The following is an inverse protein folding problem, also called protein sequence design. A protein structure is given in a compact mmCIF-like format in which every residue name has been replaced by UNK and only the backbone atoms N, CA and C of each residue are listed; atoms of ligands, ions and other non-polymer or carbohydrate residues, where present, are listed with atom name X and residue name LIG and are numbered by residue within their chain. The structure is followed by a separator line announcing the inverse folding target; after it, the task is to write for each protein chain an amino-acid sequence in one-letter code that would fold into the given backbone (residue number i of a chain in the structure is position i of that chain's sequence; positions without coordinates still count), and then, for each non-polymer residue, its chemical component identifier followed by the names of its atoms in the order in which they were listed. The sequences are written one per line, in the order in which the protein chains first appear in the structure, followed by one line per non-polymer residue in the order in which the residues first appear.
data_IF_365627518826
#
_entry.id   IF_365627518826
#
_cell.length_a   1.000
_cell.length_b   1.000
_cell.length_c   1.000
_cell.angle_alpha   90.00
_cell.angle_beta   90.00
_cell.angle_gamma   90.00
#
_symmetry.space_group_name_H-M   'P 1'
#
loop_
_entity.id
_entity.type
_entity.pdbx_description
1 polymer ?
#
# COMPACT_ATOMS: atom_id res chain seq x y z
N UNK A 1 -5.06 15.93 11.77
CA UNK A 1 -4.06 16.05 10.14
C UNK A 1 -2.89 16.87 10.48
N UNK A 2 -1.73 16.52 9.40
CA UNK A 2 -0.20 17.38 9.79
C UNK A 2 -0.18 18.63 8.47
N UNK A 3 0.41 19.53 9.02
CA UNK A 3 0.92 20.84 8.52
C UNK A 3 2.15 20.24 7.39
N UNK A 4 2.91 20.05 8.72
CA UNK A 4 4.37 19.89 7.82
C UNK A 4 4.49 18.83 6.94
N UNK A 5 3.82 17.63 7.29
CA UNK A 5 3.49 16.46 6.43
C UNK A 5 2.71 16.99 4.68
N UNK A 6 1.88 17.78 5.21
CA UNK A 6 0.96 18.58 3.92
C UNK A 6 2.13 19.30 3.22
N UNK A 7 3.02 20.11 3.88
CA UNK A 7 3.74 20.86 2.83
C UNK A 7 4.40 20.27 2.05
N UNK A 8 5.50 19.21 2.65
CA UNK A 8 6.01 17.89 2.70
C UNK A 8 5.82 17.54 0.80
N UNK A 9 4.58 16.72 1.18
CA UNK A 9 3.74 16.70 0.27
C UNK A 9 3.62 17.40 -1.13
N UNK A 10 3.07 18.85 -0.81
CA UNK A 10 3.31 19.86 -2.06
C UNK A 10 4.38 19.99 -2.49
N UNK A 11 6.05 19.85 -2.02
CA UNK A 11 6.63 20.12 -2.31
C UNK A 11 7.15 18.77 -3.54
N UNK A 12 7.00 17.74 -2.83
CA UNK A 12 7.49 16.19 -3.33
C UNK A 12 6.62 16.17 -4.96
N UNK A 13 5.72 16.77 -4.87
CA UNK A 13 4.53 17.03 -6.13
C UNK A 13 5.21 17.78 -6.85
N UNK A 14 5.99 18.86 -6.71
CA UNK A 14 6.44 19.70 -7.40
C UNK A 14 7.40 19.24 -8.77
N UNK A 15 7.69 19.29 -9.52
CA UNK A 15 8.36 19.17 -10.56
C UNK A 15 9.93 19.39 -10.39
N UNK A 16 10.59 20.56 -10.30
CA UNK A 16 11.54 21.27 -9.33
C UNK A 16 11.29 20.65 -7.87
N UNK A 17 10.41 20.20 -7.62
CA UNK A 17 10.68 20.15 -5.56
C UNK A 17 10.38 21.56 -5.07
N UNK A 18 10.10 22.57 -5.89
CA UNK A 18 10.89 23.81 -4.96
C UNK A 18 9.29 25.03 -5.74
N UNK A 19 8.57 25.38 -4.53
CA UNK A 19 7.38 26.44 -4.59
C UNK A 19 7.62 27.54 -3.69
N UNK A 20 6.85 28.40 -4.04
CA UNK A 20 7.06 30.00 -3.60
C UNK A 20 5.87 29.63 -2.54
N UNK A 21 6.05 30.69 -1.45
CA UNK A 21 5.24 30.06 -0.01
C UNK A 21 3.43 31.09 -1.04
N UNK A 22 3.30 31.72 -1.66
CA UNK A 22 2.24 31.64 -2.10
C UNK A 22 1.44 30.49 -3.06
N UNK A 23 2.70 29.80 -3.57
CA UNK A 23 1.88 28.51 -4.30
C UNK A 23 1.55 27.11 -3.31
N UNK A 24 2.88 27.43 -2.63
CA UNK A 24 2.75 26.28 -0.98
C UNK A 24 0.80 26.47 -0.40
N UNK A 25 0.86 27.72 0.05
CA UNK A 25 -0.38 28.40 0.55
C UNK A 25 -1.60 28.01 -0.45
N UNK A 26 -1.36 28.09 -1.86
CA UNK A 26 -2.65 27.84 -2.79
C UNK A 26 -2.82 26.50 -2.91
N UNK A 27 -1.88 25.74 -2.94
CA UNK A 27 -1.88 23.93 -3.07
C UNK A 27 -2.48 23.76 -1.97
N UNK A 28 -2.07 23.94 -0.30
CA UNK A 28 -3.01 23.50 0.89
C UNK A 28 -3.97 23.72 0.85
N UNK A 29 -4.22 25.20 0.53
CA UNK A 29 -6.31 25.25 0.20
C UNK A 29 -6.95 24.39 -0.61
N UNK A 30 -5.80 24.15 -2.11
CA UNK A 30 -6.97 23.06 -2.62
C UNK A 30 -7.04 21.89 -2.25
N UNK A 31 -6.16 21.08 -1.36
CA UNK A 31 -5.60 20.04 -0.74
C UNK A 31 -6.68 19.95 0.17
N UNK A 32 -6.95 21.27 1.43
CA UNK A 32 -7.94 20.78 2.22
C UNK A 32 -9.70 21.03 2.05
N UNK A 33 -9.74 21.21 0.23
CA UNK A 33 -11.17 21.40 -0.36
C UNK A 33 -11.01 19.86 -1.07
N UNK A 34 -10.11 19.40 -0.70
CA UNK A 34 -9.65 17.75 -2.00
C UNK A 34 -11.39 16.95 -1.30
N UNK A 35 -11.14 16.99 0.07
CA UNK A 35 -12.63 16.00 0.80
C UNK A 35 -11.52 14.62 2.04
N UNK A 36 -12.51 14.00 1.77
CA UNK A 36 -12.17 12.55 2.52
C UNK A 36 -11.47 11.69 2.28
N UNK A 37 -11.03 11.19 1.41
CA UNK A 37 -9.58 10.50 1.00
C UNK A 37 -8.46 11.20 0.99
N UNK A 38 -8.56 12.45 1.04
CA UNK A 38 -7.34 12.80 0.79
C UNK A 38 -7.28 13.22 2.66
N UNK A 39 -8.22 13.54 3.03
CA UNK A 39 -7.84 13.37 4.15
C UNK A 39 -7.26 12.00 4.80
N UNK A 40 -8.02 11.57 4.85
CA UNK A 40 -8.14 9.97 5.66
C UNK A 40 -6.68 9.34 4.85
N UNK A 41 -5.96 9.47 3.44
CA UNK A 41 -4.53 9.24 2.88
C UNK A 41 -3.72 10.30 3.91
N UNK A 42 -3.93 11.12 4.12
CA UNK A 42 -2.71 12.16 5.03
C UNK A 42 -3.01 11.85 6.93
N UNK A 43 -3.88 11.25 6.74
CA UNK A 43 -4.17 10.60 8.77
C UNK A 43 -3.11 10.11 8.34
N UNK A 44 -3.33 8.52 7.88
CA UNK A 44 -2.66 7.76 7.92
C UNK A 44 -0.68 7.67 8.12
N UNK A 45 -0.73 8.80 7.39
CA UNK A 45 0.73 9.43 6.72
C UNK A 45 1.23 9.88 8.57
N UNK A 46 0.53 10.75 8.49
CA UNK A 46 1.00 11.85 10.03
C UNK A 46 0.80 10.59 11.26
N UNK A 47 0.18 9.25 11.68
CA UNK A 47 -0.06 8.47 12.28
C UNK A 47 1.46 7.43 12.40
N UNK A 48 2.34 7.47 11.36
CA UNK A 48 3.42 6.69 10.86
C UNK A 48 4.14 8.09 11.48
N UNK A 49 4.29 8.95 10.95
CA UNK A 49 5.24 10.47 11.81
C UNK A 49 4.69 11.29 12.76
N UNK A 50 4.24 10.52 14.01
CA UNK A 50 3.73 11.46 14.83
C UNK A 50 4.42 12.86 15.22
N UNK A 51 5.78 12.59 15.51
CA UNK A 51 6.93 13.95 16.16
C UNK A 51 7.82 14.97 14.62
N UNK A 52 7.02 14.54 13.49
CA UNK A 52 7.85 15.17 12.57
C UNK A 52 8.21 16.26 12.35
N UNK A 53 9.25 17.05 12.19
CA UNK A 53 9.96 18.70 12.11
C UNK A 53 10.40 18.11 11.03
N UNK A 54 10.03 18.59 10.00
CA UNK A 54 10.44 18.46 8.61
C UNK A 54 12.03 19.92 8.30
N UNK A 55 11.82 20.67 9.24
CA UNK A 55 13.05 21.77 9.44
C UNK A 55 13.98 21.34 10.18
N UNK A 56 13.78 20.87 11.33
CA UNK A 56 14.97 20.36 12.67
C UNK A 56 15.71 18.77 11.82
N UNK A 57 14.61 18.42 11.03
CA UNK A 57 15.58 17.12 10.25
C UNK A 57 15.74 16.98 8.77
N UNK A 58 15.87 18.95 8.54
CA UNK A 58 16.56 19.05 7.03
C UNK A 58 16.05 18.56 5.62
N UNK A 59 14.47 18.25 6.19
CA UNK A 59 14.11 18.02 4.73
C UNK A 59 13.16 18.86 3.72
N UNK A 60 13.42 20.20 4.18
CA UNK A 60 13.14 21.42 3.27
C UNK A 60 13.94 22.42 3.95
N UNK A 61 14.62 22.75 2.48
CA UNK A 61 15.63 23.90 2.73
C UNK A 61 14.68 24.77 2.35
N UNK A 62 14.21 26.32 2.78
CA UNK A 62 14.04 27.49 2.81
C UNK A 62 14.89 28.85 2.79
N UNK A 63 14.48 29.68 1.70
CA UNK A 63 15.14 30.99 1.04
C UNK A 63 14.21 31.89 0.57
N UNK A 64 15.04 33.02 0.35
CA UNK A 64 13.77 34.02 -0.20
C UNK A 64 13.24 34.06 -1.22
N UNK A 65 13.28 33.07 -2.16
CA UNK A 65 12.39 32.23 -3.48
C UNK A 65 11.34 31.26 -3.02
N UNK A 66 11.58 30.44 -2.14
CA UNK A 66 10.60 29.52 -1.52
C UNK A 66 11.17 28.75 -0.41
N UNK A 67 10.00 27.30 -1.28
CA UNK A 67 10.75 26.27 0.23
C UNK A 67 11.46 25.35 -1.02
N UNK A 68 12.44 24.14 -0.78
CA UNK A 68 12.25 23.28 -1.30
C UNK A 68 12.31 22.16 -0.66
N UNK A 69 11.71 21.06 -1.15
CA UNK A 69 12.03 19.35 -0.49
C UNK A 69 13.94 19.09 -1.01
N UNK A 70 14.10 18.95 -0.03
CA UNK A 70 15.39 17.66 0.07
C UNK A 70 15.69 16.18 -0.25
N UNK A 71 16.83 15.98 -1.09
CA UNK A 71 16.66 14.74 -1.10
C UNK A 71 16.60 13.57 -0.27
N UNK A 72 16.83 13.96 0.84
CA UNK A 72 16.41 13.41 2.37
C UNK A 72 15.34 13.17 2.76
N UNK A 73 14.32 14.56 2.04
CA UNK A 73 12.91 14.95 2.27
C UNK A 73 12.19 13.83 1.71
N UNK A 74 12.78 13.39 0.13
CA UNK A 74 12.36 12.79 -0.66
C UNK A 74 12.20 11.64 -0.11
N UNK A 75 13.30 10.86 0.03
CA UNK A 75 13.67 9.49 0.35
C UNK A 75 12.74 9.30 1.75
N UNK A 76 13.01 9.99 2.76
CA UNK A 76 11.71 9.83 3.82
C UNK A 76 10.50 9.96 3.29
N UNK A 77 10.23 10.77 2.56
CA UNK A 77 8.67 10.71 2.56
C UNK A 77 8.17 9.58 1.63
N UNK A 78 9.02 8.70 0.53
CA UNK A 78 8.81 7.72 -0.39
C UNK A 78 9.11 6.26 0.61
N UNK A 79 9.57 6.23 1.42
CA UNK A 79 9.80 5.51 2.66
C UNK A 79 8.34 5.41 3.71
N UNK A 80 7.92 6.64 4.12
CA UNK A 80 6.44 6.72 4.84
C UNK A 80 5.10 6.12 4.02
N UNK A 81 5.58 6.26 2.54
CA UNK A 81 4.50 6.23 1.59
C UNK A 81 4.32 4.79 0.99
N UNK A 82 5.63 3.99 1.46
CA UNK A 82 5.48 2.91 1.21
C UNK A 82 5.09 1.86 2.68
N UNK A 83 5.27 2.10 3.34
CA UNK A 83 5.20 1.91 4.93
C UNK A 83 3.74 2.06 5.42
N UNK A 84 3.23 2.98 4.75
CA UNK A 84 1.46 2.91 4.70
C UNK A 84 0.58 1.75 3.92
N UNK A 85 1.12 1.58 2.86
CA UNK A 85 1.11 0.75 1.22
C UNK A 85 1.15 -0.35 1.86
N UNK A 86 2.23 -0.91 2.43
CA UNK A 86 2.34 -2.20 2.52
C UNK A 86 1.26 -3.26 3.72
N UNK A 87 0.50 -1.86 4.60
CA UNK A 87 -0.05 -2.26 6.03
C UNK A 87 -1.69 -1.85 5.51
N UNK A 88 -1.53 -1.56 4.14
CA UNK A 88 -2.85 -1.76 3.85
C UNK A 88 -3.18 -2.74 2.94
N UNK A 89 -2.38 -3.17 2.35
CA UNK A 89 -1.84 -4.76 1.67
C UNK A 89 -2.11 -5.91 2.43
N UNK A 90 -1.07 -5.93 3.90
CA UNK A 90 -1.54 -6.90 4.46
C UNK A 90 -2.93 -7.11 5.06
N UNK A 91 -3.75 -8.33 4.98
CA UNK A 91 -4.85 -8.49 5.49
C UNK A 91 -4.85 -8.71 7.39
N UNK A 92 -5.80 -7.72 7.67
CA UNK A 92 -5.63 -8.58 9.01
C UNK A 92 -6.62 -10.07 8.70
N UNK A 93 -5.58 -10.82 8.74
CA UNK A 93 -5.68 -12.06 9.59
C UNK A 93 -6.61 -12.54 10.67
N UNK A 94 -7.43 -11.99 10.96
CA UNK A 94 -7.87 -12.32 11.85
C UNK A 94 -9.43 -12.79 12.02
N UNK A 95 -8.75 -14.54 12.22
CA UNK A 95 -9.31 -15.25 12.78
C UNK A 95 -8.79 -16.37 13.42
N UNK A 96 -8.88 -15.25 14.81
CA UNK A 96 -9.04 -16.27 16.51
C UNK A 96 -10.63 -17.22 15.98
N UNK A 97 -10.42 -18.27 16.56
CA UNK A 97 -11.29 -19.31 16.66
C UNK A 97 -11.81 -18.48 17.91
N UNK A 98 -13.42 -18.63 18.17
CA UNK A 98 -13.62 -18.38 19.32
C UNK A 98 -13.61 -19.16 20.58
N UNK A 99 -12.83 -18.74 21.59
CA UNK A 99 -13.47 -19.22 22.69
C UNK A 99 -15.26 -20.78 22.87
N UNK A 100 -14.93 -21.74 22.47
CA UNK A 100 -15.73 -22.37 23.09
C UNK A 100 -15.45 -23.19 24.18
N UNK A 101 -15.89 -22.80 25.37
CA UNK A 101 -16.13 -23.20 26.70
C UNK A 101 -17.12 -24.35 26.75
N UNK A 102 -16.66 -25.41 26.09
CA UNK A 102 -17.50 -26.88 26.64
C UNK A 102 -17.35 -27.24 27.57
N UNK A 103 -18.07 -26.20 28.91
CA UNK A 103 -18.55 -27.23 29.86
C UNK A 103 -19.54 -28.25 29.44
N UNK A 104 -19.04 -29.73 29.71
CA UNK A 104 -19.59 -30.80 29.79
C UNK A 104 -19.02 -32.01 30.21
N UNK A 105 -19.09 -32.27 31.47
CA UNK A 105 -18.91 -33.20 32.18
C UNK A 105 -18.44 -34.74 31.20
N UNK A 106 -17.94 -35.35 31.96
CA UNK A 106 -17.92 -36.92 31.66
C UNK A 106 -19.35 -37.56 31.85
N UNK A 107 -19.80 -38.01 30.71
CA UNK A 107 -20.95 -39.46 31.11
C UNK A 107 -20.55 -40.13 30.17
N UNK A 108 -20.38 -41.61 30.60
CA UNK A 108 -20.42 -43.28 29.50
C UNK A 108 -21.60 -43.34 28.79
N UNK A 109 -21.39 -43.24 27.86
CA UNK A 109 -21.80 -45.05 27.12
C UNK A 109 -21.81 -44.84 25.81
N UNK A 110 -20.61 -45.80 25.17
CA UNK A 110 -21.01 -47.06 24.34
C UNK A 110 -21.70 -46.99 22.73
N UNK A 111 -20.57 -47.48 22.21
CA UNK A 111 -20.90 -48.72 21.01
C UNK A 111 -21.69 -47.26 19.90
N UNK A 112 -20.82 -48.40 18.67
CA UNK A 112 -20.79 -47.88 17.46
C UNK A 112 -21.29 -47.24 16.55
N UNK A 113 -21.04 -46.86 15.30
CA UNK A 113 -20.82 -47.93 14.26
C UNK A 113 -20.02 -46.93 13.17
N UNK A 114 -18.52 -47.59 12.87
CA UNK A 114 -18.37 -47.75 11.59
C UNK A 114 -18.04 -46.51 10.31
N UNK A 115 -16.68 -46.33 10.46
CA UNK A 115 -15.78 -45.75 9.80
C UNK A 115 -16.38 -46.30 7.84
N UNK A 116 -16.15 -44.86 7.25
CA UNK A 116 -15.87 -44.94 5.49
C UNK A 116 -15.07 -43.39 5.28
N UNK A 117 -13.71 -43.99 5.04
CA UNK A 117 -12.71 -42.53 4.68
C UNK A 117 -13.68 -41.83 3.12
N UNK A 118 -13.44 -40.80 2.99
CA UNK A 118 -13.59 -40.15 1.42
C UNK A 118 -12.40 -40.48 0.34
N UNK A 119 -13.41 -40.42 -0.41
CA UNK A 119 -12.41 -40.73 -1.69
C UNK A 119 -11.42 -39.24 -2.13
N UNK A 120 -9.88 -39.51 -2.22
CA UNK A 120 -9.25 -38.31 -3.15
C UNK A 120 -9.27 -38.67 -4.13
N UNK A 121 -9.97 -37.66 -4.85
CA UNK A 121 -9.66 -37.54 -6.50
C UNK A 121 -7.84 -36.80 -6.99
N UNK A 122 -7.34 -37.60 -7.60
CA UNK A 122 -6.00 -36.95 -7.81
C UNK A 122 -5.90 -36.64 -9.34
N UNK A 123 -6.09 -35.13 -9.24
CA UNK A 123 -6.17 -34.70 -11.11
C UNK A 123 -4.62 -34.74 -11.56
N UNK A 124 -3.65 -35.27 -12.48
CA UNK A 124 -2.88 -35.48 -13.43
C UNK A 124 -2.85 -34.93 -14.60
N UNK A 125 -2.97 -33.47 -14.65
CA UNK A 125 -2.61 -33.07 -16.25
C UNK A 125 -1.12 -33.62 -16.77
N UNK A 126 -1.13 -34.28 -17.75
CA UNK A 126 0.06 -34.40 -18.32
C UNK A 126 -0.54 -33.50 -19.90
N UNK A 127 0.99 -32.85 -19.60
CA UNK A 127 0.86 -31.52 -21.23
C UNK A 127 1.93 -32.81 -22.15
N UNK A 128 1.46 -33.04 -23.46
CA UNK A 128 2.04 -33.21 -24.87
C UNK A 128 1.48 -31.95 -25.53
N UNK A 129 3.31 -32.12 -25.68
CA UNK A 129 3.24 -31.13 -26.71
C UNK A 129 2.63 -31.54 -28.83
N UNK A 130 2.58 -31.03 -29.38
CA UNK A 130 2.76 -31.37 -30.90
C UNK A 130 2.88 -29.99 -31.44
N UNK A 131 4.36 -30.56 -32.58
CA UNK A 131 4.99 -29.65 -33.30
C UNK A 131 4.01 -29.26 -34.51
N UNK A 132 4.28 -28.46 -35.30
CA UNK A 132 4.10 -28.52 -36.81
C UNK A 132 4.32 -26.28 -36.76
N UNK A 133 5.78 -26.33 -37.43
CA UNK A 133 6.24 -26.30 -38.61
C UNK A 133 6.00 -25.83 -39.82
N UNK A 134 6.04 -23.97 -40.24
CA UNK A 134 6.42 -23.32 -41.02
C UNK A 134 5.41 -22.49 -41.00
N UNK A 135 5.35 -21.62 -41.95
CA UNK A 135 5.84 -20.69 -43.23
C UNK A 135 6.57 -19.55 -42.79
N UNK A 136 7.07 -19.03 -43.59
CA UNK A 136 7.77 -17.46 -44.04
C UNK A 136 7.08 -16.60 -44.49
N UNK A 137 6.87 -15.36 -44.35
CA UNK A 137 6.34 -14.24 -45.08
C UNK A 137 7.32 -12.98 -44.73
N UNK A 138 7.89 -12.53 -45.75
CA UNK A 138 9.06 -10.82 -45.61
C UNK A 138 8.33 -9.72 -46.17
N UNK A 139 7.50 -9.15 -45.63
CA UNK A 139 7.12 -8.26 -46.57
C UNK A 139 7.45 -6.67 -45.88
N UNK A 140 8.12 -6.24 -46.78
CA UNK A 140 9.08 -5.00 -46.52
C UNK A 140 8.03 -3.38 -47.58
N UNK A 141 7.68 -2.55 -46.68
CA UNK A 141 7.55 -1.10 -47.41
C UNK A 141 6.69 -0.71 -48.39
N UNK A 142 5.50 0.19 -48.03
CA UNK A 142 5.26 1.07 -49.66
C UNK A 142 4.65 1.71 -49.10
N UNK A 143 5.21 3.18 -48.86
CA UNK A 143 5.11 4.54 -48.74
C UNK A 143 4.98 4.39 -50.18
#
# INVERSE_FOLDING_TARGET
MSFQLTVLKVLAGQSAGRASVADIRHAVEILMNSGRDWTDRMKRLAERAPDLNIFSAGFVFRDTLGWEITEEGRQFLSALEKAVADQSERPRSAIDPPSSEVTAQPVMDAQNHLFLPIVTVKGRGVAAGKAGLIDVEHDAAQL
#
